data_IF_647926148466
#
_entry.id   IF_647926148466
#
_cell.length_a   1.000
_cell.length_b   1.000
_cell.length_c   1.000
_cell.angle_alpha   90.00
_cell.angle_beta   90.00
_cell.angle_gamma   90.00
#
_symmetry.space_group_name_H-M   'P 1'
#
loop_
_entity.id
_entity.type
_entity.pdbx_description
1 polymer ?
#
# COMPACT_ATOMS: atom_id res chain seq x y z
N UNK A 1 -9.91 32.20 -4.89
CA UNK A 1 -11.42 31.71 -4.41
C UNK A 1 -11.06 30.29 -4.12
N UNK A 2 -11.19 29.76 -2.67
CA UNK A 2 -11.33 28.57 -2.21
C UNK A 2 -13.14 28.24 -2.07
N UNK A 3 -13.18 26.95 -2.77
CA UNK A 3 -14.78 27.13 -2.69
C UNK A 3 -14.90 26.07 -1.41
N UNK A 4 -15.36 26.38 0.10
CA UNK A 4 -15.50 25.90 0.92
C UNK A 4 -16.14 24.38 1.12
N UNK A 5 -17.15 24.33 -0.18
CA UNK A 5 -17.85 23.12 -0.51
C UNK A 5 -16.40 21.53 -0.30
N UNK A 6 -15.22 21.80 -0.91
CA UNK A 6 -14.27 21.35 -1.23
C UNK A 6 -13.29 20.74 0.09
N UNK A 7 -13.62 21.56 1.04
CA UNK A 7 -12.54 21.77 2.37
C UNK A 7 -13.54 20.60 3.18
N UNK A 8 -14.77 20.48 3.06
CA UNK A 8 -15.36 19.48 4.18
C UNK A 8 -15.53 18.12 3.45
N UNK A 9 -15.91 18.02 2.12
CA UNK A 9 -15.58 16.88 1.66
C UNK A 9 -14.44 16.32 1.53
N UNK A 10 -13.29 17.24 1.70
CA UNK A 10 -12.11 16.12 2.50
C UNK A 10 -11.70 16.25 3.10
N UNK A 11 -12.14 16.51 3.79
CA UNK A 11 -12.13 16.60 5.78
C UNK A 11 -13.24 15.46 5.46
N UNK A 12 -14.00 14.80 5.31
CA UNK A 12 -14.83 13.48 5.50
C UNK A 12 -14.36 12.31 5.06
N UNK A 13 -13.68 12.67 3.35
CA UNK A 13 -12.66 11.75 2.92
C UNK A 13 -11.20 11.36 3.62
N UNK A 14 -11.05 12.03 4.91
CA UNK A 14 -9.40 12.08 5.56
C UNK A 14 -10.28 11.16 6.63
N UNK A 15 -11.21 11.52 7.63
CA UNK A 15 -11.99 10.30 8.64
C UNK A 15 -11.94 9.09 8.30
N UNK A 16 -12.71 9.30 6.80
CA UNK A 16 -13.19 7.83 6.58
C UNK A 16 -11.39 7.03 6.61
N UNK A 17 -10.72 7.48 5.58
CA UNK A 17 -9.39 6.82 5.25
C UNK A 17 -8.62 6.73 7.04
N UNK A 18 -8.65 7.67 7.96
CA UNK A 18 -7.68 7.53 8.58
C UNK A 18 -8.58 6.34 9.68
N UNK A 19 -9.86 6.12 9.57
CA UNK A 19 -10.44 4.92 10.07
C UNK A 19 -10.40 3.71 9.84
N UNK A 20 -10.27 3.48 8.47
CA UNK A 20 -10.54 2.44 7.77
C UNK A 20 -9.20 1.47 7.00
N UNK A 21 -8.01 2.46 6.88
CA UNK A 21 -6.77 2.19 6.52
C UNK A 21 -5.36 2.55 7.58
N UNK A 22 -4.51 1.72 7.84
CA UNK A 22 -3.40 2.25 8.16
C UNK A 22 -2.45 2.23 6.97
N UNK A 23 -1.80 3.74 6.85
CA UNK A 23 -0.85 4.30 5.93
C UNK A 23 0.73 3.64 6.41
N UNK A 24 1.31 2.83 5.78
CA UNK A 24 2.39 2.00 6.06
C UNK A 24 3.57 2.96 4.89
N UNK A 25 4.30 4.34 5.22
CA UNK A 25 5.22 4.62 4.08
C UNK A 25 6.27 3.54 4.20
N UNK A 26 6.35 3.69 2.74
CA UNK A 26 7.96 2.88 2.19
C UNK A 26 8.29 3.90 1.12
N UNK A 27 9.85 3.97 1.86
CA UNK A 27 10.72 4.78 1.33
C UNK A 27 11.55 3.24 0.43
N UNK A 28 11.05 3.54 -0.54
CA UNK A 28 12.70 2.74 -1.82
C UNK A 28 13.42 3.29 -2.53
N UNK A 29 14.11 3.08 -3.07
CA UNK A 29 15.44 3.16 -3.72
C UNK A 29 15.06 4.03 -4.47
N UNK A 30 15.39 4.76 -5.52
CA UNK A 30 14.56 5.57 -7.10
C UNK A 30 15.03 4.18 -7.67
N UNK A 31 14.14 3.81 -9.09
CA UNK A 31 13.78 3.28 -9.86
C UNK A 31 13.29 1.55 -9.63
N UNK A 32 13.42 1.43 -8.15
CA UNK A 32 12.66 0.55 -7.71
C UNK A 32 11.31 0.30 -7.83
N UNK A 33 11.00 1.35 -7.18
CA UNK A 33 9.25 1.49 -7.43
C UNK A 33 8.57 1.15 -9.38
N UNK A 34 9.32 1.43 -10.20
CA UNK A 34 9.30 1.37 -11.16
C UNK A 34 9.20 -0.65 -11.58
N UNK A 35 10.32 -1.12 -10.99
CA UNK A 35 10.43 -2.62 -11.18
C UNK A 35 9.55 -3.30 -10.60
N UNK A 36 8.76 -2.94 -9.34
CA UNK A 36 7.80 -3.47 -8.48
C UNK A 36 6.46 -3.04 -9.25
N UNK A 37 5.96 -1.81 -10.21
CA UNK A 37 5.15 -1.52 -10.85
C UNK A 37 5.01 -2.71 -12.15
N UNK A 38 5.81 -2.73 -12.25
CA UNK A 38 6.30 -3.98 -14.05
C UNK A 38 5.99 -5.54 -13.55
N UNK A 39 6.08 -5.72 -12.15
CA UNK A 39 6.04 -7.23 -11.14
C UNK A 39 4.70 -7.15 -11.04
N UNK A 40 3.82 -6.00 -10.44
CA UNK A 40 2.64 -6.17 -10.20
C UNK A 40 1.38 -6.27 -11.53
N UNK A 41 1.77 -5.44 -12.54
CA UNK A 41 1.12 -5.36 -14.05
C UNK A 41 1.10 -6.43 -14.69
N UNK A 42 2.61 -7.15 -14.76
CA UNK A 42 2.51 -8.42 -15.58
C UNK A 42 1.62 -9.36 -14.11
N UNK A 43 1.15 -9.31 -13.10
CA UNK A 43 0.46 -9.96 -12.14
C UNK A 43 -1.26 -9.63 -12.31
N UNK A 44 -1.41 -8.34 -13.63
CA UNK A 44 -2.60 -7.84 -13.51
C UNK A 44 -3.02 -7.52 -11.91
N UNK A 45 -2.58 -7.13 -11.04
CA UNK A 45 -2.20 -6.09 -9.39
C UNK A 45 -2.31 -5.14 -9.50
N UNK A 46 -2.58 -4.48 -8.59
CA UNK A 46 -2.29 -3.03 -7.99
C UNK A 46 -1.14 -3.08 -6.99
N UNK A 47 -0.02 -2.21 -7.65
CA UNK A 47 1.36 -2.11 -6.89
C UNK A 47 0.95 -2.69 -4.86
N UNK A 48 0.01 -1.81 -4.60
CA UNK A 48 -0.32 -2.39 -3.08
C UNK A 48 -0.68 -3.46 -3.01
N UNK A 49 -1.22 -4.34 -3.83
CA UNK A 49 -1.65 -5.69 -3.60
C UNK A 49 -0.71 -6.39 -3.70
N UNK A 50 0.13 -6.22 -4.75
CA UNK A 50 1.54 -6.85 -4.82
C UNK A 50 2.42 -6.36 -3.64
N UNK A 51 2.61 -5.46 -3.07
CA UNK A 51 2.90 -5.83 -1.66
C UNK A 51 2.41 -6.59 -0.59
N UNK A 52 1.71 -6.28 -0.76
CA UNK A 52 0.59 -6.78 0.31
C UNK A 52 1.17 -8.75 0.59
N UNK A 53 0.29 -9.00 -0.97
CA UNK A 53 0.52 -10.43 -0.67
C UNK A 53 2.36 -10.66 -0.67
N UNK A 54 3.72 -9.60 -0.98
CA UNK A 54 4.95 -10.53 -1.32
C UNK A 54 5.27 -10.29 0.18
N UNK A 55 4.39 -9.21 1.42
CA UNK A 55 4.91 -9.30 3.01
C UNK A 55 4.41 -10.57 3.22
N UNK A 56 2.99 -11.07 3.22
CA UNK A 56 2.01 -11.82 3.72
C UNK A 56 2.96 -13.29 3.08
N UNK A 57 3.23 -13.52 2.42
CA UNK A 57 4.10 -15.13 1.64
C UNK A 57 5.20 -14.90 2.25
N UNK A 58 6.02 -13.75 2.48
CA UNK A 58 6.86 -13.72 3.61
C UNK A 58 7.02 -13.73 5.12
N UNK A 59 6.13 -13.68 5.37
CA UNK A 59 5.49 -13.89 6.99
C UNK A 59 5.58 -15.08 6.97
N UNK A 60 4.56 -15.84 6.20
CA UNK A 60 3.91 -17.27 5.81
C UNK A 60 5.74 -18.53 5.94
N UNK A 61 6.35 -17.78 4.61
CA UNK A 61 7.65 -18.39 5.01
C UNK A 61 8.61 -18.13 6.30
N UNK A 62 8.65 -17.06 6.68
CA UNK A 62 9.70 -16.66 8.03
C UNK A 62 8.80 -17.35 9.23
N UNK A 63 7.75 -17.75 9.23
CA UNK A 63 7.09 -18.23 10.63
C UNK A 63 7.44 -19.94 10.14
N UNK A 64 7.40 -20.93 9.09
CA UNK A 64 7.71 -22.46 9.29
C UNK A 64 9.07 -22.54 9.61
N UNK A 65 10.05 -21.26 8.96
CA UNK A 65 11.41 -21.73 9.69
C UNK A 65 11.81 -21.34 10.93
N UNK A 66 10.51 -21.34 11.42
CA UNK A 66 11.08 -21.06 13.36
C UNK A 66 10.43 -22.00 14.02
N UNK A 67 10.11 -23.25 13.22
CA UNK A 67 9.43 -24.56 13.85
C UNK A 67 10.50 -25.76 13.54
N UNK A 68 11.56 -25.34 13.38
CA UNK A 68 12.85 -26.43 13.15
C UNK A 68 13.93 -26.36 14.26
#
# INVERSE_FOLDING_TARGET
MANPKGEAANKAKRKYNDANYERIPLDVKRGLKAVYKEAADAKGMSLNSYIQEAIKEKMERDNKTTEE
#
